data_IF_082219782037
#
_entry.id   IF_082219782037
#
_cell.length_a   1.000
_cell.length_b   1.000
_cell.length_c   1.000
_cell.angle_alpha   90.00
_cell.angle_beta   90.00
_cell.angle_gamma   90.00
#
_symmetry.space_group_name_H-M   'P 1'
#
loop_
_entity.id
_entity.type
_entity.pdbx_description
1 polymer ?
#
# COMPACT_ATOMS: atom_id res chain seq x y z
N UNK A 1 17.88 -13.46 -3.95
CA UNK A 1 16.80 -13.42 -2.83
C UNK A 1 17.08 -11.89 -1.88
N UNK A 2 18.67 -11.97 -1.41
CA UNK A 2 18.67 -10.46 -0.85
C UNK A 2 18.27 -9.46 -1.43
N UNK A 3 18.66 -9.30 -3.02
CA UNK A 3 18.23 -7.89 -3.57
C UNK A 3 16.76 -7.10 -4.26
N UNK A 4 15.65 -8.38 -3.20
CA UNK A 4 14.03 -8.39 -3.32
C UNK A 4 14.43 -7.67 -1.68
N UNK A 5 14.86 -8.08 -0.94
CA UNK A 5 14.88 -7.73 0.50
C UNK A 5 15.28 -6.42 0.59
N UNK A 6 16.43 -6.12 -0.23
CA UNK A 6 17.08 -4.79 -0.15
C UNK A 6 16.46 -3.40 -1.11
N UNK A 7 15.80 -3.71 -1.87
CA UNK A 7 15.13 -3.05 -2.87
C UNK A 7 13.29 -2.55 -2.16
N UNK A 8 13.17 -3.92 -1.53
CA UNK A 8 11.89 -3.85 -0.18
C UNK A 8 12.11 -2.49 0.96
N UNK A 9 13.67 -2.93 1.21
CA UNK A 9 13.97 -1.90 2.63
C UNK A 9 14.03 -0.30 1.92
N UNK A 10 14.49 -0.31 0.56
CA UNK A 10 14.21 0.93 0.14
C UNK A 10 13.61 1.67 -0.36
N UNK A 11 12.45 0.82 -0.59
CA UNK A 11 11.48 1.61 -1.06
C UNK A 11 10.55 1.91 0.42
N UNK A 12 10.54 1.05 1.02
CA UNK A 12 9.69 1.16 2.91
C UNK A 12 10.70 2.31 3.36
N UNK A 13 12.22 2.72 3.20
CA UNK A 13 12.68 3.51 3.69
C UNK A 13 11.93 5.02 2.80
N UNK A 14 11.78 4.80 1.86
CA UNK A 14 11.92 6.29 0.85
C UNK A 14 10.46 6.76 1.55
N UNK A 15 9.47 5.86 1.26
CA UNK A 15 8.30 6.03 1.94
C UNK A 15 8.31 6.61 2.87
N UNK A 16 8.81 6.20 4.24
CA UNK A 16 8.23 6.62 5.62
C UNK A 16 9.52 8.13 5.62
N UNK A 17 10.36 8.14 5.21
CA UNK A 17 11.26 9.42 4.46
C UNK A 17 10.19 10.49 3.85
N UNK A 18 9.11 10.40 2.74
CA UNK A 18 8.52 10.66 1.86
C UNK A 18 7.64 11.23 2.93
N UNK A 19 6.48 10.67 3.82
CA UNK A 19 5.48 11.20 5.02
C UNK A 19 5.88 11.49 5.57
N UNK A 20 7.89 11.78 6.21
CA UNK A 20 7.78 13.11 6.91
C UNK A 20 7.98 14.28 6.28
N UNK A 21 8.19 14.29 4.78
CA UNK A 21 8.70 15.52 4.39
C UNK A 21 7.88 16.46 4.12
N UNK A 22 8.01 17.49 3.40
CA UNK A 22 6.75 18.39 2.62
C UNK A 22 6.41 17.91 1.64
N UNK A 23 6.76 17.31 0.75
CA UNK A 23 5.95 16.68 -0.16
C UNK A 23 5.14 15.70 0.06
N UNK A 24 4.93 14.66 1.48
CA UNK A 24 4.21 13.98 1.91
C UNK A 24 3.38 14.73 2.15
N UNK A 25 3.28 16.55 3.19
CA UNK A 25 2.52 17.00 3.05
C UNK A 25 1.51 17.25 2.35
N UNK A 26 2.41 17.62 1.62
CA UNK A 26 2.11 18.56 -0.38
C UNK A 26 0.93 17.16 -0.72
N UNK A 27 1.02 15.96 -0.60
CA UNK A 27 0.23 14.86 -0.87
C UNK A 27 -0.83 14.57 0.27
N UNK A 28 -1.01 14.62 1.07
CA UNK A 28 -2.14 15.02 1.60
C UNK A 28 -3.10 15.99 1.57
N UNK A 29 -2.64 17.27 1.54
CA UNK A 29 -3.57 18.23 1.43
C UNK A 29 -4.31 17.91 -0.02
N UNK A 30 -3.58 17.40 -0.66
CA UNK A 30 -4.26 17.21 -2.17
C UNK A 30 -5.57 16.19 -2.02
N UNK A 31 -4.95 15.30 -0.88
CA UNK A 31 -5.95 14.41 -1.14
C UNK A 31 -7.00 14.64 -0.40
N UNK A 32 -7.22 15.63 0.80
CA UNK A 32 -8.62 16.59 1.59
C UNK A 32 -8.86 17.19 0.29
N UNK A 33 -8.49 17.85 0.07
CA UNK A 33 -9.29 19.16 -0.95
C UNK A 33 -8.41 19.86 -1.92
N UNK A 34 -8.22 19.47 -2.92
CA UNK A 34 -7.20 19.96 -4.57
C UNK A 34 -7.59 21.31 -4.93
N UNK A 35 -8.69 21.87 -4.23
CA UNK A 35 -9.21 23.34 -4.42
C UNK A 35 -8.71 23.94 -3.31
N UNK A 36 -8.75 23.82 -2.07
CA UNK A 36 -7.97 24.08 -1.07
C UNK A 36 -6.51 24.69 -1.50
N UNK A 37 -6.12 23.34 -1.70
CA UNK A 37 -4.44 23.44 -2.06
C UNK A 37 -3.99 24.03 -2.97
N UNK A 38 -4.96 24.69 -4.10
CA UNK A 38 -4.58 25.10 -5.14
C UNK A 38 -4.49 26.67 -4.52
N UNK A 39 -5.71 26.95 -4.04
CA UNK A 39 -6.05 28.31 -3.29
C UNK A 39 -4.63 28.86 -2.15
N UNK A 40 -4.16 27.60 -1.96
CA UNK A 40 -2.00 28.20 -0.94
C UNK A 40 -1.22 28.34 -1.94
N UNK A 41 -1.41 28.35 -3.56
CA UNK A 41 -0.55 28.69 -4.20
C UNK A 41 0.36 27.60 -4.79
N UNK A 42 -0.21 26.20 -4.49
CA UNK A 42 0.36 24.97 -5.01
C UNK A 42 -0.39 24.30 -6.10
N UNK A 43 0.71 24.25 -7.29
CA UNK A 43 -0.01 23.63 -8.29
C UNK A 43 -0.31 21.91 -8.77
N UNK A 44 -1.42 21.80 -8.03
CA UNK A 44 -1.66 20.50 -7.92
C UNK A 44 -1.79 19.66 -9.03
N UNK A 45 -1.62 20.29 -9.98
CA UNK A 45 -1.40 19.21 -11.74
C UNK A 45 0.07 18.60 -11.44
N UNK A 46 0.92 19.60 -11.18
CA UNK A 46 2.10 19.24 -11.12
C UNK A 46 2.79 18.33 -10.23
N UNK A 47 2.02 18.31 -8.98
CA UNK A 47 2.09 17.48 -7.81
C UNK A 47 1.61 15.93 -8.20
N UNK A 48 0.34 16.17 -8.64
CA UNK A 48 0.09 14.91 -8.87
C UNK A 48 0.69 13.76 -10.41
N UNK A 49 1.19 14.66 -11.21
CA UNK A 49 1.99 13.91 -12.48
C UNK A 49 3.18 13.74 -11.68
N UNK A 50 4.11 14.20 -10.61
CA UNK A 50 5.06 13.70 -9.75
C UNK A 50 4.70 12.62 -8.95
N UNK A 51 3.58 12.56 -8.21
CA UNK A 51 2.82 11.72 -7.87
C UNK A 51 2.52 10.28 -8.53
N UNK A 52 2.38 10.22 -9.38
CA UNK A 52 2.24 9.08 -10.99
C UNK A 52 3.66 8.68 -11.20
N UNK A 53 4.29 9.59 -11.53
CA UNK A 53 6.09 9.66 -11.90
C UNK A 53 6.40 8.63 -11.03
N UNK A 54 6.49 9.22 -9.76
CA UNK A 54 7.02 8.03 -8.59
C UNK A 54 6.52 7.01 -8.24
N UNK A 55 4.89 6.84 -8.05
CA UNK A 55 4.44 5.53 -8.24
C UNK A 55 4.70 4.66 -8.94
N UNK A 56 4.79 4.88 -11.18
CA UNK A 56 5.21 4.66 -12.13
C UNK A 56 6.79 3.75 -12.10
N UNK A 57 7.80 4.88 -11.18
CA UNK A 57 9.55 4.46 -10.93
C UNK A 57 9.05 3.05 -9.73
N UNK A 58 8.53 2.75 -8.53
CA UNK A 58 8.28 2.12 -8.08
C UNK A 58 7.24 0.42 -8.84
N UNK A 59 6.47 1.00 -9.08
CA UNK A 59 5.63 -0.32 -10.27
C UNK A 59 6.99 -0.88 -10.91
N UNK A 60 7.45 0.11 -11.87
CA UNK A 60 8.82 -0.58 -12.33
C UNK A 60 9.52 -1.35 -11.75
N UNK A 61 10.40 -1.03 -10.87
CA UNK A 61 11.23 -1.82 -9.96
C UNK A 61 10.18 -3.13 -9.60
N UNK A 62 9.01 -3.04 -8.90
CA UNK A 62 8.14 -4.16 -8.90
C UNK A 62 8.47 -5.02 -10.04
N UNK A 63 8.18 -4.94 -11.12
CA UNK A 63 8.00 -5.65 -12.64
C UNK A 63 9.48 -5.94 -13.14
N UNK A 64 10.54 -4.85 -12.93
CA UNK A 64 11.69 -5.68 -13.12
C UNK A 64 11.72 -6.85 -12.51
N UNK A 65 11.72 -6.56 -10.91
CA UNK A 65 12.14 -7.61 -9.67
C UNK A 65 11.35 -8.87 -9.81
N UNK A 66 10.31 -8.80 -10.73
CA UNK A 66 9.17 -9.43 -10.83
C UNK A 66 9.75 -10.86 -12.07
N UNK A 67 10.22 -10.16 -13.20
CA UNK A 67 11.04 -10.77 -14.52
C UNK A 67 12.17 -11.16 -13.99
N UNK A 68 12.76 -10.51 -13.03
CA UNK A 68 14.32 -11.26 -12.74
C UNK A 68 13.69 -12.98 -11.74
N UNK A 69 13.04 -12.67 -11.07
CA UNK A 69 12.55 -14.27 -10.29
C UNK A 69 12.08 -15.22 -11.32
N UNK A 70 10.68 -14.54 -11.95
CA UNK A 70 9.93 -15.65 -12.60
C UNK A 70 11.18 -16.52 -13.95
N UNK A 71 11.86 -15.83 -14.64
CA UNK A 71 13.19 -16.15 -15.49
C UNK A 71 12.56 -16.58 -17.12
N UNK A 72 11.30 -16.55 -16.90
CA UNK A 72 10.57 -16.78 -18.09
C UNK A 72 9.35 -15.79 -18.06
N UNK A 73 9.00 -14.56 -18.83
CA UNK A 73 7.78 -13.74 -19.04
C UNK A 73 6.71 -14.27 -19.67
N UNK A 74 5.36 -15.09 -18.93
CA UNK A 74 4.44 -15.03 -20.11
C UNK A 74 3.48 -13.86 -20.03
N UNK A 75 2.97 -13.52 -21.01
CA UNK A 75 2.00 -12.12 -21.67
C UNK A 75 0.69 -12.13 -20.58
N UNK A 76 0.56 -13.64 -20.44
CA UNK A 76 -1.12 -13.96 -19.92
C UNK A 76 -1.35 -13.73 -18.14
N UNK A 77 0.00 -13.35 -17.35
CA UNK A 77 0.15 -12.80 -16.21
C UNK A 77 -0.02 -11.47 -15.99
N UNK A 78 0.49 -10.43 -17.05
CA UNK A 78 0.39 -9.16 -16.89
C UNK A 78 -1.26 -8.84 -17.33
N UNK A 79 -2.48 -9.22 -16.42
CA UNK A 79 -3.82 -9.31 -16.83
C UNK A 79 -4.46 -8.16 -15.90
N UNK A 80 -5.19 -7.83 -16.42
CA UNK A 80 -6.06 -6.31 -15.39
C UNK A 80 -6.35 -7.26 -14.15
N UNK A 81 -6.22 -8.08 -13.86
CA UNK A 81 -6.46 -8.83 -12.14
C UNK A 81 -4.96 -8.33 -11.82
N UNK A 82 -3.58 -8.85 -12.09
CA UNK A 82 -2.54 -8.05 -11.22
C UNK A 82 -2.63 -6.97 -10.69
N UNK A 83 -3.05 -6.43 -11.49
CA UNK A 83 -3.55 -4.72 -10.92
C UNK A 83 -4.70 -4.43 -10.02
N UNK A 84 -5.90 -5.48 -10.33
CA UNK A 84 -6.85 -5.65 -9.53
C UNK A 84 -6.23 -6.11 -7.79
N UNK A 85 -5.94 -6.87 -7.93
CA UNK A 85 -4.83 -7.82 -6.53
C UNK A 85 -4.00 -6.50 -6.04
N UNK A 86 -2.96 -5.80 -7.15
CA UNK A 86 -2.12 -4.50 -6.34
C UNK A 86 -2.54 -3.58 -5.85
N UNK A 87 -4.11 -2.85 -5.85
CA UNK A 87 -4.75 -2.05 -6.03
C UNK A 87 -5.36 -2.55 -4.16
N UNK A 88 -6.06 -4.17 -4.20
CA UNK A 88 -6.98 -4.38 -3.39
C UNK A 88 -5.48 -4.86 -2.08
N UNK A 89 -4.40 -4.61 -2.17
CA UNK A 89 -3.59 -5.19 -1.02
C UNK A 89 -3.30 -3.83 -0.38
N UNK A 90 -3.07 -2.37 -1.49
CA UNK A 90 -2.98 -1.65 -0.17
C UNK A 90 -4.41 -1.13 -0.45
N UNK A 91 -5.74 -1.54 -0.26
CA UNK A 91 -7.13 -1.37 0.25
C UNK A 91 -7.17 -2.20 1.84
N UNK A 92 -7.23 -3.57 1.50
CA UNK A 92 -7.17 -4.33 2.75
C UNK A 92 -5.74 -4.10 3.68
N UNK A 93 -4.60 -3.85 3.45
CA UNK A 93 -3.87 -3.36 4.29
C UNK A 93 -4.04 -2.04 5.10
N UNK A 94 -4.42 -0.89 4.05
CA UNK A 94 -4.75 0.14 4.65
C UNK A 94 -4.05 1.17 4.03
N UNK A 95 -4.51 2.29 3.33
CA UNK A 95 -3.86 3.96 2.72
C UNK A 95 -2.87 4.56 3.17
N UNK A 96 -3.25 4.30 4.51
CA UNK A 96 -2.44 5.02 5.07
C UNK A 96 -1.12 5.09 5.97
N UNK A 97 -0.28 3.76 5.57
CA UNK A 97 0.60 3.27 6.37
C UNK A 97 1.79 2.90 4.80
N UNK A 98 3.18 3.32 5.09
CA UNK A 98 3.77 2.14 4.39
C UNK A 98 4.30 0.73 4.38
N UNK A 99 3.14 0.57 5.76
CA UNK A 99 3.45 -0.90 5.97
C UNK A 99 2.23 -1.88 5.40
N UNK A 100 1.18 -0.74 5.01
CA UNK A 100 -0.42 -1.17 4.75
C UNK A 100 -0.21 -2.26 4.20
N UNK A 101 0.22 -2.22 2.58
CA UNK A 101 0.10 -3.03 1.31
C UNK A 101 0.72 -4.71 1.55
N UNK A 102 1.93 -4.31 2.44
CA UNK A 102 3.16 -5.68 3.42
C UNK A 102 1.93 -6.40 3.76
N UNK A 103 0.76 -6.08 4.94
CA UNK A 103 -0.02 -6.63 5.45
C UNK A 103 -1.10 -7.45 5.01
N UNK A 104 -1.66 -6.41 4.00
CA UNK A 104 -2.77 -6.68 2.92
C UNK A 104 -2.31 -8.09 2.07
N UNK A 105 -0.98 -7.67 1.26
CA UNK A 105 -0.52 -8.97 0.42
C UNK A 105 -0.20 -10.94 1.75
N UNK A 106 0.34 -10.11 2.61
CA UNK A 106 0.35 -11.15 3.80
C UNK A 106 -0.95 -12.08 4.39
N UNK A 107 -2.06 -10.99 4.52
CA UNK A 107 -3.38 -11.92 4.40
C UNK A 107 -3.76 -12.28 3.34
N UNK A 108 -3.91 -12.04 2.23
CA UNK A 108 -4.58 -12.50 0.97
C UNK A 108 -3.44 -13.78 0.53
N UNK A 109 -2.40 -13.84 0.23
CA UNK A 109 -1.42 -15.18 0.85
C UNK A 109 -2.10 -16.29 1.68
N UNK A 110 -2.04 -15.57 2.84
CA UNK A 110 -2.77 -16.60 4.13
C UNK A 110 -4.02 -17.00 3.82
N UNK A 111 -5.10 -16.40 3.42
CA UNK A 111 -6.45 -16.43 3.08
C UNK A 111 -6.36 -17.36 1.79
N UNK A 112 -5.82 -17.07 0.73
CA UNK A 112 -5.88 -18.07 -0.69
C UNK A 112 -5.41 -19.45 -0.19
N UNK A 113 -4.25 -19.92 0.20
CA UNK A 113 -3.81 -20.84 1.22
C UNK A 113 -5.01 -21.95 1.69
N UNK A 114 -5.61 -21.07 2.29
CA UNK A 114 -6.68 -21.56 3.44
C UNK A 114 -7.86 -22.47 1.97
N UNK A 115 -8.35 -21.47 0.94
CA UNK A 115 -9.26 -21.88 0.24
C UNK A 115 -8.33 -22.47 -0.82
N UNK A 116 -7.36 -22.82 -0.73
CA UNK A 116 -6.86 -23.88 -2.04
C UNK A 116 -7.78 -25.12 -2.27
N UNK A 117 -8.41 -25.40 -1.15
CA UNK A 117 -9.41 -26.94 -1.81
C UNK A 117 -10.46 -26.43 -2.72
N UNK A 118 -10.98 -24.80 -3.09
CA UNK A 118 -11.81 -24.51 -3.37
C UNK A 118 -11.15 -23.57 -5.02
N UNK A 119 -10.25 -24.19 -5.62
CA UNK A 119 -9.43 -23.40 -6.21
C UNK A 119 -10.23 -22.69 -7.57
N UNK A 120 -11.34 -23.67 -7.98
CA UNK A 120 -12.11 -22.53 -8.97
C UNK A 120 -13.26 -21.64 -8.79
N UNK A 121 -13.16 -21.32 -7.01
CA UNK A 121 -13.74 -19.92 -6.57
C UNK A 121 -13.08 -18.77 -6.12
N UNK A 122 -11.56 -19.19 -6.61
CA UNK A 122 -10.57 -18.07 -5.76
C UNK A 122 -10.78 -16.76 -6.01
N UNK A 123 -11.01 -16.34 -7.00
CA UNK A 123 -11.58 -14.87 -8.13
C UNK A 123 -12.84 -14.23 -7.15
N UNK A 124 -14.09 -15.16 -7.07
CA UNK A 124 -15.21 -15.19 -6.45
C UNK A 124 -15.24 -15.02 -4.90
N UNK A 125 -14.28 -15.60 -4.08
CA UNK A 125 -13.88 -15.77 -2.76
C UNK A 125 -12.91 -14.23 -2.46
N UNK A 126 -11.88 -14.06 -3.39
CA UNK A 126 -11.49 -13.02 -3.28
C UNK A 126 -12.29 -11.58 -3.51
N UNK A 127 -12.53 -11.29 -4.17
CA UNK A 127 -13.64 -10.25 -4.82
C UNK A 127 -14.66 -10.16 -3.19
N UNK A 128 -15.14 -10.68 -2.99
CA UNK A 128 -16.01 -10.88 -1.11
C UNK A 128 -15.09 -11.12 -0.24
N UNK A 129 -13.72 -11.19 0.09
CA UNK A 129 -13.00 -10.71 0.84
C UNK A 129 -12.85 -8.92 0.86
N UNK A 130 -12.77 -8.70 -0.32
CA UNK A 130 -12.56 -7.29 -0.65
C UNK A 130 -13.77 -6.20 -0.13
N UNK A 131 -14.52 -7.00 -0.69
CA UNK A 131 -16.39 -6.15 -0.25
C UNK A 131 -15.95 -6.37 1.27
N UNK A 132 -16.62 -7.05 1.61
CA UNK A 132 -16.64 -7.86 3.02
C UNK A 132 -15.64 -6.62 3.87
N UNK A 133 -14.80 -6.39 3.95
CA UNK A 133 -13.58 -6.19 3.88
C UNK A 133 -13.59 -4.27 4.30
N UNK A 134 -14.21 -3.71 2.69
CA UNK A 134 -13.98 -2.53 2.54
C UNK A 134 -15.86 -2.59 3.29
N UNK A 135 -16.38 -2.89 3.61
CA UNK A 135 -18.02 -2.94 4.09
C UNK A 135 -17.56 -2.34 5.99
N UNK A 136 -16.81 -3.31 6.25
CA UNK A 136 -16.14 -3.48 7.40
C UNK A 136 -15.44 -2.31 8.18
N UNK A 137 -13.98 -2.18 7.40
CA UNK A 137 -13.03 -1.30 7.42
C UNK A 137 -12.66 -0.53 6.30
N UNK A 138 -13.43 0.04 6.08
CA UNK A 138 -13.23 1.10 4.38
C UNK A 138 -12.16 1.89 4.72
N UNK A 139 -11.10 2.11 6.15
CA UNK A 139 -9.82 2.55 5.72
C UNK A 139 -8.80 1.62 6.02
N UNK A 140 -9.05 0.05 5.58
CA UNK A 140 -7.87 -1.27 5.35
C UNK A 140 -7.68 -1.19 7.61
N UNK A 141 -6.81 -2.57 7.28
CA UNK A 141 -6.87 -3.02 8.94
C UNK A 141 -5.89 -2.16 9.53
N UNK A 142 -4.89 -1.76 8.67
CA UNK A 142 -3.84 -0.86 9.75
C UNK A 142 -4.31 0.92 8.83
N UNK A 143 -6.08 1.18 10.24
CA UNK A 143 -6.53 2.59 10.49
C UNK A 143 -5.81 2.82 10.74
N UNK A 144 -5.59 4.76 10.54
CA UNK A 144 -4.83 5.70 11.22
C UNK A 144 -4.85 5.67 13.17
N UNK A 145 -6.52 5.63 13.34
CA UNK A 145 -6.79 5.07 14.49
C UNK A 145 -5.66 3.82 14.78
N UNK A 146 -5.29 2.96 14.83
CA UNK A 146 -4.88 2.06 15.25
C UNK A 146 -3.24 2.34 15.41
N UNK A 147 -2.47 2.63 14.55
CA UNK A 147 -1.47 3.54 14.59
C UNK A 147 -1.25 4.41 15.68
N UNK A 148 -2.25 5.95 15.92
CA UNK A 148 -2.38 6.71 16.66
C UNK A 148 -2.58 5.95 18.03
N UNK A 149 -3.69 4.93 17.95
CA UNK A 149 -3.86 4.09 19.22
C UNK A 149 -2.30 3.38 19.87
N UNK A 150 -1.77 2.92 18.88
CA UNK A 150 -0.48 2.14 19.24
C UNK A 150 0.64 3.35 19.78
N UNK A 151 1.05 4.21 19.33
CA UNK A 151 1.99 4.91 19.41
C UNK A 151 1.27 6.62 20.66
N UNK A 152 0.26 6.37 21.23
CA UNK A 152 -0.02 6.64 22.25
C UNK A 152 0.35 5.66 23.64
N UNK A 153 0.22 4.67 23.19
CA UNK A 153 0.33 3.57 24.21
C UNK A 153 2.11 3.75 24.44
N UNK A 154 2.80 3.39 23.37
CA UNK A 154 4.12 3.60 23.69
C UNK A 154 4.77 4.33 24.06
N UNK A 155 3.97 6.13 24.28
CA UNK A 155 4.44 7.08 24.58
C UNK A 155 3.99 7.00 26.59
N UNK A 156 2.99 6.09 26.56
CA UNK A 156 2.78 6.15 28.12
C UNK A 156 4.04 5.14 28.61
N UNK A 157 3.83 4.00 28.18
CA UNK A 157 5.30 3.11 28.66
C UNK A 157 6.57 3.95 28.57
N UNK A 158 6.94 4.77 27.85
CA UNK A 158 8.21 5.63 28.06
C UNK A 158 8.01 6.83 28.88
N UNK A 159 6.97 6.87 29.67
CA UNK A 159 6.97 8.03 30.39
C UNK A 159 6.21 7.20 32.00
N UNK A 160 6.93 5.69 32.42
CA UNK A 160 7.17 5.88 33.59
C UNK A 160 8.06 6.75 34.58
N UNK A 161 7.78 7.49 35.18
CA UNK A 161 8.74 7.87 36.32
C UNK A 161 9.48 6.77 37.16
N UNK A 162 10.08 7.42 37.76
CA UNK A 162 11.02 5.95 38.55
C UNK A 162 10.40 6.36 39.80
#
# INVERSE_FOLDING_TARGET
MCIIYAVLALVLAGFILLERSRLGAIFRMIGEDPMLTEMQGLNTIAYKLLAAAMAGVIAGAGGALYAHLATYVEPKIFNVMLGVHSLAYGLIGGLGTAFGPLIGVAIDIGFLESVRAISGYRMIVFGGLVAVLLIVRPRGILDEAAVHWIRRRWRQVRHAPD
#
